data_IF_601360755268
#
_entry.id   IF_601360755268
#
_cell.length_a   1.000
_cell.length_b   1.000
_cell.length_c   1.000
_cell.angle_alpha   90.00
_cell.angle_beta   90.00
_cell.angle_gamma   90.00
#
_symmetry.space_group_name_H-M   'P 1'
#
loop_
_entity.id
_entity.type
_entity.pdbx_description
1 polymer ?
#
# COMPACT_ATOMS: atom_id res chain seq x y z
N UNK A 1 -43.41 -14.60 -44.72
CA UNK A 1 -44.32 -15.21 -43.33
C UNK A 1 -43.78 -15.36 -42.32
N UNK A 2 -44.43 -14.20 -41.08
CA UNK A 2 -45.94 -14.64 -40.57
C UNK A 2 -46.15 -15.60 -39.62
N UNK A 3 -46.11 -15.54 -38.30
CA UNK A 3 -46.12 -14.61 -37.16
C UNK A 3 -45.98 -15.53 -36.26
N UNK A 4 -45.97 -14.66 -34.56
CA UNK A 4 -46.41 -14.84 -33.41
C UNK A 4 -46.07 -16.24 -32.29
N UNK A 5 -46.02 -16.37 -31.57
CA UNK A 5 -46.17 -15.32 -30.03
C UNK A 5 -46.14 -16.26 -29.15
N UNK A 6 -45.50 -16.28 -27.46
CA UNK A 6 -46.05 -15.02 -26.95
C UNK A 6 -45.56 -14.69 -25.39
N UNK A 7 -46.02 -14.13 -24.66
CA UNK A 7 -45.10 -13.22 -23.51
C UNK A 7 -45.08 -13.90 -22.56
N UNK A 8 -44.46 -13.52 -21.53
CA UNK A 8 -44.43 -13.39 -19.61
C UNK A 8 -43.14 -13.73 -19.13
N UNK A 9 -42.72 -12.82 -18.14
CA UNK A 9 -43.29 -12.02 -16.89
C UNK A 9 -42.01 -10.76 -17.14
N UNK A 10 -42.68 -9.73 -16.36
CA UNK A 10 -41.61 -8.68 -15.14
C UNK A 10 -41.10 -9.24 -14.43
N UNK A 11 -39.83 -8.90 -14.15
CA UNK A 11 -39.13 -9.20 -12.40
C UNK A 11 -39.50 -7.44 -11.96
N UNK A 12 -40.33 -8.11 -11.11
CA UNK A 12 -40.69 -7.32 -9.90
C UNK A 12 -39.46 -7.27 -9.05
N UNK A 13 -39.55 -5.65 -8.96
CA UNK A 13 -38.51 -4.81 -7.67
C UNK A 13 -38.73 -5.65 -6.24
N UNK A 14 -37.63 -5.87 -6.46
CA UNK A 14 -38.02 -6.83 -5.06
C UNK A 14 -36.80 -5.73 -4.23
N UNK A 15 -37.34 -4.84 -3.35
CA UNK A 15 -36.76 -4.09 -2.31
C UNK A 15 -35.96 -4.45 -1.13
N UNK A 16 -35.00 -5.15 -1.47
CA UNK A 16 -34.07 -5.85 -0.23
C UNK A 16 -33.75 -4.61 0.71
N UNK A 17 -34.70 -4.88 1.91
CA UNK A 17 -34.70 -4.36 3.22
C UNK A 17 -33.34 -4.87 4.10
N UNK A 18 -32.06 -4.33 3.73
CA UNK A 18 -30.86 -5.28 4.98
C UNK A 18 -31.33 -4.24 6.16
N UNK A 19 -31.72 -5.27 6.71
CA UNK A 19 -32.13 -4.61 8.26
C UNK A 19 -31.06 -5.64 8.82
N UNK A 20 -29.27 -5.09 9.02
CA UNK A 20 -28.32 -5.29 9.63
C UNK A 20 -28.57 -5.45 10.74
N UNK A 21 -28.45 -6.27 11.80
CA UNK A 21 -29.17 -6.50 13.23
C UNK A 21 -27.87 -5.75 13.99
N UNK A 22 -27.86 -4.54 14.58
CA UNK A 22 -26.96 -3.74 14.94
C UNK A 22 -27.07 -3.65 16.48
N UNK A 23 -26.67 -4.58 17.17
CA UNK A 23 -26.33 -4.99 18.63
C UNK A 23 -26.20 -3.41 19.30
N UNK A 24 -27.73 -3.05 20.82
CA UNK A 24 -27.43 -2.35 21.76
C UNK A 24 -27.40 -0.91 21.04
N UNK A 25 -28.63 -0.42 20.70
CA UNK A 25 -28.93 1.26 21.04
C UNK A 25 -30.05 1.07 20.65
N UNK A 26 -31.12 1.82 21.07
CA UNK A 26 -32.26 2.24 21.33
C UNK A 26 -32.84 2.92 19.95
N UNK A 27 -33.32 1.92 19.25
CA UNK A 27 -33.60 2.04 17.54
C UNK A 27 -35.03 2.96 17.45
N UNK A 28 -35.15 4.15 17.09
CA UNK A 28 -36.05 5.23 17.15
C UNK A 28 -36.10 5.53 15.56
N UNK A 29 -37.60 5.61 15.24
CA UNK A 29 -37.90 6.09 14.02
C UNK A 29 -38.07 7.36 13.41
N UNK A 30 -37.49 8.00 12.41
CA UNK A 30 -37.38 9.60 12.51
C UNK A 30 -38.80 9.60 11.53
N UNK A 31 -39.23 11.01 11.13
CA UNK A 31 -40.39 11.51 10.91
C UNK A 31 -40.38 10.98 9.46
N UNK A 32 -39.34 10.58 9.12
CA UNK A 32 -39.46 10.58 7.65
C UNK A 32 -39.35 8.67 7.40
N UNK A 33 -39.59 8.20 8.48
CA UNK A 33 -39.30 6.48 8.53
C UNK A 33 -37.89 5.85 8.44
N UNK A 34 -36.72 6.76 8.51
CA UNK A 34 -35.60 6.63 8.57
C UNK A 34 -35.35 5.52 9.84
N UNK A 35 -34.52 4.57 10.56
CA UNK A 35 -34.22 4.28 11.56
C UNK A 35 -32.78 4.79 12.07
N UNK A 36 -33.37 5.51 13.02
CA UNK A 36 -32.10 6.09 14.33
C UNK A 36 -31.25 5.40 14.85
N UNK A 37 -30.17 4.83 14.82
CA UNK A 37 -29.42 4.32 15.89
C UNK A 37 -28.66 5.22 17.29
N UNK A 38 -29.23 5.75 18.27
CA UNK A 38 -29.11 6.37 19.28
C UNK A 38 -27.61 5.72 19.83
N UNK A 39 -26.73 6.83 19.94
CA UNK A 39 -25.00 6.71 20.29
C UNK A 39 -24.41 7.67 21.26
N UNK A 40 -25.27 8.29 21.65
CA UNK A 40 -25.25 9.61 22.90
C UNK A 40 -26.74 9.75 23.27
N UNK A 41 -27.40 9.68 24.57
CA UNK A 41 -28.66 9.87 24.70
C UNK A 41 -29.16 10.93 24.71
N UNK A 42 -27.92 11.83 24.95
CA UNK A 42 -28.15 13.27 25.32
C UNK A 42 -27.43 14.19 23.73
N UNK A 43 -27.62 13.41 22.68
CA UNK A 43 -27.46 13.87 21.47
C UNK A 43 -28.31 14.74 21.02
N UNK A 44 -27.54 15.93 20.45
CA UNK A 44 -28.38 16.90 19.75
C UNK A 44 -29.11 16.92 18.25
N UNK A 45 -28.29 16.30 17.27
CA UNK A 45 -28.20 16.26 15.96
C UNK A 45 -28.11 14.76 15.41
N UNK A 46 -28.93 14.41 14.41
CA UNK A 46 -29.06 13.15 13.96
C UNK A 46 -27.92 13.86 12.75
N UNK A 47 -27.08 12.39 12.37
CA UNK A 47 -26.50 12.33 10.86
C UNK A 47 -26.54 11.36 10.28
N UNK A 48 -26.92 10.99 8.93
CA UNK A 48 -27.71 10.63 7.88
C UNK A 48 -26.53 10.04 7.30
N UNK A 49 -25.90 9.45 6.87
CA UNK A 49 -25.09 8.62 6.01
C UNK A 49 -25.87 8.46 4.86
N UNK A 50 -25.35 8.66 3.91
CA UNK A 50 -25.63 8.04 2.23
C UNK A 50 -24.30 7.32 1.40
N UNK A 51 -24.60 6.38 1.27
CA UNK A 51 -22.87 5.62 -0.17
C UNK A 51 -23.55 4.62 -0.39
N UNK A 52 -23.08 5.10 -1.82
CA UNK A 52 -23.08 4.28 -2.87
C UNK A 52 -21.56 3.89 -3.08
N UNK A 53 -21.60 2.38 -3.42
CA UNK A 53 -20.74 1.73 -3.34
C UNK A 53 -21.20 0.36 -4.52
N UNK A 54 -20.26 -0.21 -5.80
CA UNK A 54 -20.65 -0.71 -6.65
C UNK A 54 -21.97 -1.05 -6.86
N UNK A 55 -22.98 0.04 -6.73
CA UNK A 55 -24.41 -0.18 -7.47
C UNK A 55 -25.14 -0.61 -6.36
N UNK A 56 -24.85 -0.47 -5.18
CA UNK A 56 -25.52 -0.87 -3.66
C UNK A 56 -25.40 0.45 -3.09
N UNK A 57 -26.58 1.13 -2.82
CA UNK A 57 -26.97 2.17 -1.83
C UNK A 57 -26.85 1.94 -0.19
N UNK A 58 -26.19 2.10 0.24
CA UNK A 58 -26.42 1.69 2.22
C UNK A 58 -26.63 3.27 2.44
N UNK A 59 -27.65 3.26 3.38
CA UNK A 59 -27.80 4.40 4.54
C UNK A 59 -28.07 4.56 6.29
N UNK A 60 -27.42 5.15 6.79
CA UNK A 60 -27.45 4.68 7.97
C UNK A 60 -27.98 6.15 8.78
N UNK A 61 -28.38 6.32 9.79
CA UNK A 61 -29.49 7.00 10.87
C UNK A 61 -28.47 6.84 12.21
N UNK A 62 -27.21 7.89 12.90
CA UNK A 62 -27.33 8.50 14.05
C UNK A 62 -27.41 9.08 14.75
N UNK A 63 -27.77 9.05 16.71
CA UNK A 63 -27.79 10.35 17.12
C UNK A 63 -26.21 10.48 17.57
N UNK A 64 -26.23 11.90 17.58
CA UNK A 64 -24.22 12.24 18.22
C UNK A 64 -24.40 13.12 18.47
N UNK A 65 -23.56 13.88 19.10
CA UNK A 65 -23.20 15.16 20.23
C UNK A 65 -22.33 15.91 18.87
N UNK A 66 -23.03 17.21 18.72
CA UNK A 66 -22.11 18.19 18.03
C UNK A 66 -21.16 18.56 18.93
N UNK A 67 -21.06 18.94 19.48
CA UNK A 67 -19.90 19.38 21.08
C UNK A 67 -18.43 18.18 20.93
N UNK A 68 -18.69 17.08 20.90
CA UNK A 68 -18.07 16.22 20.94
C UNK A 68 -17.27 16.04 19.43
N UNK A 69 -18.46 15.68 18.63
CA UNK A 69 -17.88 15.70 16.87
C UNK A 69 -17.18 17.47 16.86
N UNK A 70 -17.70 18.59 16.74
CA UNK A 70 -16.42 19.56 16.72
C UNK A 70 -14.97 19.42 17.14
N UNK A 71 -14.68 19.00 18.66
CA UNK A 71 -13.74 18.95 19.54
C UNK A 71 -12.82 17.89 18.53
N UNK A 72 -13.20 16.77 17.69
CA UNK A 72 -12.97 15.77 16.92
C UNK A 72 -12.11 15.66 15.63
N UNK A 73 -12.87 16.40 14.98
CA UNK A 73 -13.09 16.46 13.53
C UNK A 73 -12.78 17.90 13.06
N UNK A 74 -12.26 18.34 12.39
CA UNK A 74 -12.47 19.98 11.87
C UNK A 74 -13.30 19.83 10.47
N UNK A 75 -13.69 18.94 10.21
CA UNK A 75 -14.96 18.80 9.18
C UNK A 75 -16.59 19.11 9.95
N UNK A 76 -16.56 18.48 10.90
CA UNK A 76 -17.48 18.62 12.27
C UNK A 76 -17.42 19.92 12.58
N UNK A 77 -16.68 20.53 12.66
CA UNK A 77 -16.15 22.12 13.44
C UNK A 77 -16.96 22.89 12.07
N UNK A 78 -16.42 22.78 11.07
CA UNK A 78 -16.80 23.65 9.99
C UNK A 78 -18.54 23.31 9.27
N UNK A 79 -18.87 22.27 9.21
CA UNK A 79 -20.39 21.60 9.11
C UNK A 79 -21.00 22.57 9.94
N UNK A 80 -21.21 22.39 11.49
CA UNK A 80 -21.95 23.03 12.76
C UNK A 80 -21.35 24.25 12.87
N UNK A 81 -20.37 24.76 12.22
CA UNK A 81 -20.01 26.52 12.76
C UNK A 81 -20.62 27.55 11.23
N UNK A 82 -19.93 27.45 10.42
CA UNK A 82 -20.01 28.49 9.22
C UNK A 82 -20.64 28.46 7.80
N UNK A 83 -21.35 26.61 7.81
CA UNK A 83 -22.13 26.72 6.63
C UNK A 83 -24.16 26.74 7.24
N UNK A 84 -25.15 26.77 5.72
CA UNK A 84 -26.29 26.74 6.68
C UNK A 84 -26.97 26.03 7.15
N UNK A 85 -26.15 24.74 7.14
CA UNK A 85 -26.58 23.53 7.83
C UNK A 85 -26.40 23.95 9.52
N UNK A 86 -25.48 25.01 9.44
CA UNK A 86 -24.96 25.27 11.21
C UNK A 86 -26.41 26.26 11.87
N UNK A 87 -26.86 27.01 10.72
CA UNK A 87 -27.77 27.48 10.94
C UNK A 87 -29.52 27.03 11.25
N UNK A 88 -29.66 26.18 10.74
CA UNK A 88 -30.73 25.02 10.43
C UNK A 88 -30.84 24.39 11.98
N UNK A 89 -29.66 23.58 12.23
CA UNK A 89 -28.98 23.01 13.40
C UNK A 89 -29.82 24.13 14.55
N UNK A 90 -28.81 25.25 14.70
CA UNK A 90 -29.14 26.13 15.71
C UNK A 90 -30.78 26.35 16.19
N UNK A 91 -31.33 27.05 14.49
CA UNK A 91 -32.62 27.38 14.89
C UNK A 91 -33.35 26.31 15.20
N UNK A 92 -33.39 24.93 15.18
CA UNK A 92 -34.20 23.93 15.48
C UNK A 92 -34.11 23.83 16.58
N UNK A 93 -32.70 24.00 17.28
CA UNK A 93 -32.05 23.83 18.67
C UNK A 93 -32.90 25.03 19.86
N UNK A 94 -33.07 26.29 19.23
CA UNK A 94 -33.93 27.28 19.75
C UNK A 94 -35.32 26.75 20.37
N UNK A 95 -36.00 26.22 18.76
CA UNK A 95 -37.07 25.70 19.21
C UNK A 95 -37.69 24.64 20.13
N UNK A 96 -36.60 23.37 20.10
CA UNK A 96 -36.56 22.19 21.48
C UNK A 96 -36.16 22.64 22.34
N UNK A 97 -35.62 23.54 22.33
CA UNK A 97 -34.69 24.24 23.70
C UNK A 97 -36.25 25.03 24.63
N UNK A 98 -37.59 25.34 23.82
CA UNK A 98 -38.85 25.76 24.69
C UNK A 98 -39.56 24.36 25.35
N UNK A 99 -39.35 23.20 24.06
CA UNK A 99 -40.58 22.30 24.29
C UNK A 99 -39.63 21.08 25.45
N UNK A 100 -38.60 20.70 25.20
CA UNK A 100 -38.14 20.01 26.25
C UNK A 100 -36.64 20.78 27.07
N UNK A 101 -36.86 19.83 28.53
CA UNK A 101 -35.70 20.53 29.89
C UNK A 101 -34.07 19.93 29.14
N UNK A 102 -34.15 19.11 28.91
CA UNK A 102 -33.28 18.48 28.00
C UNK A 102 -33.17 17.83 26.78
N UNK A 103 -31.78 17.86 25.70
CA UNK A 103 -31.50 17.20 24.75
C UNK A 103 -32.23 15.63 24.61
N UNK A 104 -31.40 15.17 25.93
CA UNK A 104 -32.30 13.80 26.48
C UNK A 104 -33.07 13.54 26.27
N UNK A 105 -34.74 13.93 26.40
CA UNK A 105 -36.19 14.14 26.16
C UNK A 105 -36.70 14.78 24.49
N UNK A 106 -35.15 14.59 24.12
CA UNK A 106 -36.16 14.49 23.03
C UNK A 106 -35.95 13.75 21.47
N UNK A 107 -37.29 13.15 21.56
CA UNK A 107 -37.14 12.09 20.04
C UNK A 107 -36.51 12.52 18.95
N UNK A 108 -35.57 11.66 18.37
CA UNK A 108 -34.28 11.35 17.38
C UNK A 108 -35.35 11.76 15.88
N UNK A 109 -36.61 11.94 15.72
CA UNK A 109 -37.36 12.27 15.22
C UNK A 109 -38.06 13.93 14.96
N UNK A 110 -37.34 14.46 15.80
CA UNK A 110 -37.53 15.83 16.43
C UNK A 110 -36.35 16.79 16.04
N UNK A 111 -35.14 16.14 16.45
CA UNK A 111 -33.65 16.21 15.97
C UNK A 111 -33.32 17.02 14.89
N UNK A 112 -32.37 18.14 14.72
CA UNK A 112 -32.21 18.29 13.15
C UNK A 112 -31.30 16.57 12.47
N UNK A 113 -31.83 16.92 11.64
CA UNK A 113 -30.84 15.83 10.64
C UNK A 113 -30.01 16.39 9.49
N UNK A 114 -28.63 15.91 9.59
CA UNK A 114 -27.97 16.25 8.08
C UNK A 114 -27.45 15.25 7.16
N UNK A 115 -27.79 15.05 6.15
CA UNK A 115 -27.59 14.08 5.00
C UNK A 115 -26.04 14.27 4.62
N UNK A 116 -25.29 13.49 5.34
CA UNK A 116 -23.89 13.12 4.49
C UNK A 116 -23.49 12.06 3.58
N UNK A 117 -23.24 12.65 2.27
CA UNK A 117 -23.02 11.81 1.26
C UNK A 117 -21.80 11.33 1.03
N UNK A 118 -21.30 10.33 0.47
CA UNK A 118 -20.05 9.73 0.14
C UNK A 118 -18.99 9.99 1.04
N UNK A 119 -18.54 8.40 1.73
CA UNK A 119 -18.03 8.14 2.69
C UNK A 119 -16.19 8.07 2.13
N UNK A 120 -15.55 8.15 1.26
CA UNK A 120 -14.74 7.71 0.12
C UNK A 120 -14.32 6.77 -0.33
N UNK A 121 -13.48 6.13 -1.01
CA UNK A 121 -12.92 5.04 -1.51
C UNK A 121 -12.87 3.92 -0.75
N UNK A 122 -13.83 3.79 0.37
CA UNK A 122 -13.79 2.19 1.25
C UNK A 122 -14.19 1.14 0.20
N UNK A 123 -13.83 0.10 0.63
CA UNK A 123 -14.35 -1.02 -0.09
C UNK A 123 -15.50 -1.70 0.74
N UNK A 124 -16.28 -2.18 -0.33
CA UNK A 124 -17.49 -3.50 -0.22
C UNK A 124 -17.43 -3.77 1.21
N UNK A 125 -17.72 -3.48 2.37
CA UNK A 125 -17.98 -3.59 3.83
C UNK A 125 -19.61 -4.28 4.11
N UNK A 126 -19.59 -5.87 4.95
CA UNK A 126 -20.77 -6.25 4.90
C UNK A 126 -21.95 -5.14 5.53
N UNK A 127 -21.55 -3.87 6.43
CA UNK A 127 -22.75 -3.17 6.69
C UNK A 127 -21.72 -1.84 6.63
N UNK A 128 -22.16 -0.61 6.03
CA UNK A 128 -21.33 0.35 6.57
C UNK A 128 -21.86 0.99 7.19
N UNK A 129 -23.21 0.25 7.66
CA UNK A 129 -23.54 1.16 9.08
C UNK A 129 -22.62 0.66 10.51
N UNK A 130 -22.39 -0.81 10.88
CA UNK A 130 -21.27 -0.86 11.59
C UNK A 130 -19.99 -0.14 11.79
N UNK A 131 -19.48 0.01 10.11
CA UNK A 131 -18.02 0.98 10.54
C UNK A 131 -18.23 2.41 10.98
N UNK A 132 -19.23 3.21 10.56
CA UNK A 132 -20.01 4.32 10.52
C UNK A 132 -19.87 4.34 12.60
N UNK A 133 -20.76 3.55 12.71
CA UNK A 133 -20.86 3.62 14.42
C UNK A 133 -19.71 3.04 14.59
N UNK A 134 -18.81 2.13 14.22
CA UNK A 134 -17.95 2.47 15.56
C UNK A 134 -16.52 3.51 15.14
N UNK A 135 -16.68 4.01 14.22
CA UNK A 135 -16.11 5.71 13.91
C UNK A 135 -16.53 6.80 14.60
N UNK A 136 -18.12 6.46 14.65
CA UNK A 136 -18.58 7.36 15.63
C UNK A 136 -18.51 7.12 17.43
N UNK A 137 -18.72 6.14 17.63
CA UNK A 137 -18.22 5.63 19.17
C UNK A 137 -16.71 6.24 19.07
N UNK A 138 -15.47 5.91 18.67
CA UNK A 138 -13.93 6.47 18.59
C UNK A 138 -14.03 7.99 18.72
N UNK A 139 -15.19 8.67 17.95
CA UNK A 139 -15.09 10.55 17.93
C UNK A 139 -15.92 10.42 19.42
N UNK A 140 -16.65 9.54 20.11
CA UNK A 140 -17.27 10.03 21.05
C UNK A 140 -16.82 9.39 22.93
N UNK A 141 -15.47 8.81 22.29
CA UNK A 141 -14.58 8.00 23.22
C UNK A 141 -15.18 6.69 24.27
N UNK A 142 -16.08 6.07 23.20
CA UNK A 142 -16.59 5.16 23.30
C UNK A 142 -15.85 3.90 22.85
N UNK A 143 -15.82 2.75 23.76
CA UNK A 143 -15.25 1.53 23.46
C UNK A 143 -15.71 0.94 22.16
N UNK A 144 -15.20 0.43 20.95
CA UNK A 144 -15.35 -0.84 20.26
C UNK A 144 -14.91 -2.13 20.07
N UNK A 145 -15.27 -2.97 19.66
CA UNK A 145 -14.84 -4.31 19.74
C UNK A 145 -13.46 -4.41 19.53
N UNK A 146 -12.89 -5.09 20.39
CA UNK A 146 -11.74 -5.32 20.59
C UNK A 146 -10.37 -6.03 19.33
N UNK A 147 -11.07 -6.57 18.58
CA UNK A 147 -10.81 -7.25 17.41
C UNK A 147 -11.32 -6.89 15.61
N UNK A 148 -10.88 -5.37 15.54
CA UNK A 148 -11.06 -5.39 14.08
C UNK A 148 -10.42 -6.23 13.24
N UNK A 149 -11.10 -7.01 12.10
CA UNK A 149 -10.48 -7.23 10.93
C UNK A 149 -9.39 -6.07 10.51
N UNK A 150 -8.24 -6.45 9.46
CA UNK A 150 -7.35 -5.37 8.77
C UNK A 150 -7.87 -4.77 7.72
N UNK A 151 -9.08 -5.45 7.03
CA UNK A 151 -10.03 -4.60 6.24
C UNK A 151 -10.89 -3.39 7.00
N UNK A 152 -11.38 -3.71 8.02
CA UNK A 152 -12.70 -2.58 8.44
C UNK A 152 -11.37 -1.72 9.37
N UNK A 153 -10.10 -1.78 9.56
CA UNK A 153 -9.29 -0.98 10.13
C UNK A 153 -8.57 0.04 8.79
N UNK A 154 -8.36 -0.49 7.75
CA UNK A 154 -8.17 0.55 6.54
C UNK A 154 -9.32 0.95 6.31
N UNK A 155 -10.83 0.34 5.96
CA UNK A 155 -11.77 1.53 5.86
C UNK A 155 -12.21 2.49 6.92
N UNK A 156 -12.02 2.21 8.40
CA UNK A 156 -12.37 3.18 8.97
C UNK A 156 -10.89 4.31 9.23
N UNK A 157 -9.97 3.44 8.68
CA UNK A 157 -8.45 5.17 8.35
C UNK A 157 -9.15 5.91 7.07
N UNK A 158 -9.33 5.15 6.11
CA UNK A 158 -10.44 5.75 4.77
C UNK A 158 -11.50 7.15 5.70
N UNK A 159 -12.68 6.52 6.55
CA UNK A 159 -13.65 7.46 6.23
C UNK A 159 -12.80 8.43 7.59
N UNK A 160 -11.95 8.19 8.71
CA UNK A 160 -11.35 9.24 9.33
C UNK A 160 -10.46 9.76 8.65
N UNK A 161 -9.87 9.73 7.42
CA UNK A 161 -9.29 10.92 6.37
C UNK A 161 -10.09 11.69 5.58
N UNK A 162 -11.30 11.27 5.57
CA UNK A 162 -12.47 11.78 4.62
C UNK A 162 -13.18 13.23 5.47
N UNK A 163 -13.36 12.72 6.76
CA UNK A 163 -13.76 13.23 8.12
C UNK A 163 -12.70 14.33 9.09
N UNK A 164 -11.28 14.64 8.44
CA UNK A 164 -10.79 15.21 9.12
C UNK A 164 -10.23 14.61 10.45
N UNK A 165 -10.23 13.61 11.01
CA UNK A 165 -10.48 13.05 11.82
C UNK A 165 -9.34 11.81 12.73
N UNK A 166 -8.50 11.81 11.49
CA UNK A 166 -7.46 10.59 11.95
C UNK A 166 -6.66 10.53 12.90
N UNK A 167 -6.39 11.96 13.53
CA UNK A 167 -5.34 11.89 14.63
C UNK A 167 -5.84 11.39 15.68
N UNK A 168 -7.11 11.24 16.08
CA UNK A 168 -8.30 10.92 17.37
C UNK A 168 -7.82 9.02 16.80
N UNK A 169 -8.16 8.28 15.70
CA UNK A 169 -7.91 7.51 15.72
C UNK A 169 -6.52 6.74 15.87
N UNK A 170 -5.23 7.69 15.46
CA UNK A 170 -3.93 7.43 15.49
C UNK A 170 -3.93 7.03 17.59
N UNK A 171 -4.41 7.87 18.01
CA UNK A 171 -4.47 7.96 19.60
C UNK A 171 -5.05 6.74 20.11
N UNK A 172 -6.22 6.51 19.62
CA UNK A 172 -6.96 4.83 20.37
C UNK A 172 -6.04 4.11 19.89
N UNK A 173 -5.86 3.49 18.50
CA UNK A 173 -5.71 2.46 18.04
C UNK A 173 -3.86 2.66 18.70
N UNK A 174 -3.04 3.60 18.70
CA UNK A 174 -1.61 3.09 19.56
C UNK A 174 -2.39 2.71 20.94
N UNK A 175 -3.21 3.57 21.98
CA UNK A 175 -3.71 3.39 23.04
C UNK A 175 -3.85 1.75 23.40
N UNK A 176 -4.61 1.07 22.03
CA UNK A 176 -4.80 -0.10 22.20
C UNK A 176 -4.24 -1.17 22.02
N UNK A 177 -2.36 -0.58 21.06
CA UNK A 177 -1.42 -1.47 20.83
C UNK A 177 -2.13 -2.58 19.35
N UNK A 178 -3.27 -1.94 18.58
CA UNK A 178 -4.23 -2.88 17.60
C UNK A 178 -2.79 -3.65 16.80
N UNK A 179 -1.90 -3.12 16.07
CA UNK A 179 -1.77 -3.44 15.25
C UNK A 179 -0.47 -4.58 15.91
N UNK A 180 0.11 -4.39 17.08
CA UNK A 180 0.97 -5.13 17.55
C UNK A 180 0.21 -6.51 17.97
N UNK A 181 -0.84 -6.32 18.68
CA UNK A 181 -2.20 -7.56 18.88
C UNK A 181 -2.51 -8.24 17.52
N UNK A 182 -2.35 -7.59 16.24
CA UNK A 182 -2.85 -8.42 14.74
C UNK A 182 -0.98 -8.85 14.73
N UNK A 183 0.07 -8.64 14.36
CA UNK A 183 1.25 -8.90 14.51
C UNK A 183 2.15 -10.21 15.27
N UNK A 184 1.14 -10.06 16.77
CA UNK A 184 1.60 -11.17 17.54
C UNK A 184 0.87 -12.61 17.52
N UNK A 185 -0.51 -12.23 16.81
CA UNK A 185 -1.00 -13.32 16.12
C UNK A 185 -0.75 -14.29 15.22
N UNK A 186 -0.04 -13.64 14.30
CA UNK A 186 0.14 -13.68 13.14
C UNK A 186 1.91 -14.98 12.96
N UNK A 187 1.45 -16.01 12.40
CA UNK A 187 2.71 -16.81 12.29
C UNK A 187 3.71 -16.66 10.88
N UNK A 188 5.14 -16.84 11.41
CA UNK A 188 6.06 -15.88 9.86
C UNK A 188 5.45 -16.86 8.27
N UNK A 189 4.91 -18.13 8.86
CA UNK A 189 4.03 -18.82 7.39
C UNK A 189 2.77 -17.90 6.99
N UNK A 190 2.61 -17.64 7.55
CA UNK A 190 0.96 -16.99 7.53
C UNK A 190 1.27 -15.16 6.91
N UNK A 191 2.29 -14.97 7.94
CA UNK A 191 2.43 -13.51 7.24
C UNK A 191 3.46 -13.95 5.61
N UNK A 192 4.12 -14.03 5.39
CA UNK A 192 4.75 -14.70 4.18
C UNK A 192 3.63 -14.97 3.16
N UNK A 193 2.48 -15.64 3.63
CA UNK A 193 1.24 -15.80 2.60
C UNK A 193 0.54 -15.17 2.77
N UNK A 194 0.54 -13.52 3.04
CA UNK A 194 -0.27 -12.46 2.53
C UNK A 194 -0.72 -12.02 1.17
N UNK A 195 -1.95 -12.22 0.60
CA UNK A 195 -2.26 -11.93 -0.39
C UNK A 195 -1.76 -9.98 -0.88
N UNK A 196 -1.75 -9.44 -1.58
CA UNK A 196 -2.10 -8.28 -2.44
C UNK A 196 -2.48 -7.50 -1.40
N UNK A 197 -3.56 -7.26 -1.36
CA UNK A 197 -4.71 -6.72 -0.87
C UNK A 197 -4.61 -6.45 0.48
N UNK A 198 -3.88 -7.53 1.16
CA UNK A 198 -3.84 -7.58 2.63
C UNK A 198 -2.34 -6.79 3.03
N UNK A 199 -1.61 -7.03 1.98
CA UNK A 199 -0.24 -5.93 2.43
C UNK A 199 -0.69 -4.50 2.36
N UNK A 200 -1.61 -4.20 1.06
CA UNK A 200 -1.60 -2.55 0.77
C UNK A 200 -3.03 -2.41 1.99
N UNK A 201 -3.52 -3.32 2.44
CA UNK A 201 -4.57 -2.60 3.54
C UNK A 201 -3.31 -2.37 4.85
N UNK A 202 -2.83 -2.99 5.26
CA UNK A 202 -1.50 -2.91 5.92
C UNK A 202 -0.51 -1.76 6.12
N UNK A 203 -0.27 -1.99 4.87
CA UNK A 203 0.72 -0.76 4.66
C UNK A 203 -0.21 1.01 4.38
N UNK A 204 -1.49 0.91 4.04
CA UNK A 204 -2.42 2.01 3.96
C UNK A 204 -2.82 2.51 5.36
N UNK A 205 -3.14 1.33 6.45
CA UNK A 205 -3.25 1.51 7.66
C UNK A 205 -1.87 2.37 8.79
N UNK A 206 -0.81 1.49 8.19
CA UNK A 206 0.52 1.67 8.83
C UNK A 206 0.96 3.18 8.46
N UNK A 207 0.60 3.69 7.12
CA UNK A 207 0.61 5.34 7.01
C UNK A 207 -0.62 6.17 7.41
N UNK A 208 -1.87 5.92 7.47
CA UNK A 208 -2.44 6.84 7.91
C UNK A 208 -2.51 6.71 9.48
N UNK A 209 -1.96 5.72 10.50
CA UNK A 209 -1.97 5.35 11.96
C UNK A 209 -0.63 5.88 12.13
N UNK A 210 0.38 5.88 11.51
CA UNK A 210 1.43 6.44 11.98
C UNK A 210 2.81 4.97 12.64
N UNK A 211 1.95 3.78 12.14
CA UNK A 211 2.53 2.56 12.58
C UNK A 211 3.90 2.17 11.35
N UNK A 212 5.43 2.46 12.39
CA UNK A 212 6.54 2.13 10.81
C UNK A 212 6.70 1.22 10.70
N UNK A 213 6.47 0.42 11.53
CA UNK A 213 6.71 -1.53 11.37
C UNK A 213 5.92 -2.18 9.79
N UNK A 214 5.00 -1.16 9.78
CA UNK A 214 4.19 -1.48 9.09
C UNK A 214 4.08 -1.11 7.44
N UNK A 215 4.67 0.08 7.48
CA UNK A 215 5.27 1.40 6.27
C UNK A 215 6.44 -0.19 6.02
N UNK A 216 7.43 0.14 6.38
CA UNK A 216 8.87 -0.55 6.24
C UNK A 216 8.54 -1.59 5.45
N UNK A 217 8.35 -2.71 5.91
CA UNK A 217 7.87 -3.85 6.25
C UNK A 217 7.05 -4.37 4.52
N UNK A 218 6.26 -3.51 4.67
CA UNK A 218 4.98 -4.05 3.66
C UNK A 218 5.32 -2.99 2.37
N UNK A 219 5.59 -1.83 2.28
CA UNK A 219 6.60 -1.21 1.11
C UNK A 219 7.30 -1.66 0.46
N UNK A 220 8.32 -2.82 1.33
CA UNK A 220 9.60 -3.29 0.38
C UNK A 220 8.81 -4.92 0.12
N UNK A 221 7.93 -5.12 0.61
CA UNK A 221 7.21 -6.47 0.09
C UNK A 221 6.26 -5.73 -0.96
N UNK A 222 5.50 -5.02 -1.36
CA UNK A 222 5.44 -4.43 -2.44
C UNK A 222 5.91 -4.50 -4.13
N UNK A 223 7.43 -3.67 -3.56
CA UNK A 223 8.72 -3.79 -4.72
C UNK A 223 8.85 -4.87 -4.87
N UNK A 224 8.96 -5.94 -3.88
CA UNK A 224 10.17 -7.34 -4.30
C UNK A 224 8.99 -7.94 -5.27
N UNK A 225 7.40 -8.00 -4.61
CA UNK A 225 6.76 -8.53 -5.32
C UNK A 225 6.35 -8.18 -6.99
N UNK A 226 6.25 -7.32 -6.89
CA UNK A 226 5.99 -6.64 -8.46
C UNK A 226 4.34 -6.56 -8.07
N UNK A 227 3.42 -6.19 -6.98
CA UNK A 227 2.60 -4.77 -7.06
C UNK A 227 2.69 -3.97 -6.99
N UNK A 228 3.08 -3.36 -7.85
CA UNK A 228 3.30 -1.79 -8.15
C UNK A 228 3.33 -1.52 -9.75
N UNK A 229 3.22 -0.13 -9.53
CA UNK A 229 2.89 0.49 -10.90
C UNK A 229 1.78 0.04 -11.83
N UNK A 230 0.44 -0.57 -10.94
CA UNK A 230 -0.31 -1.10 -11.87
C UNK A 230 -1.69 0.22 -11.06
N UNK A 231 -2.42 0.76 -12.57
CA UNK A 231 -3.24 1.70 -12.48
C UNK A 231 -4.34 1.23 -12.50
N UNK A 232 -5.36 1.66 -10.95
CA UNK A 232 -6.14 1.12 -10.11
C UNK A 232 -7.78 1.62 -11.10
N UNK A 233 -8.77 0.60 -10.75
CA UNK A 233 -9.94 1.40 -10.90
C UNK A 233 -9.95 2.31 -10.02
N UNK A 234 -10.90 3.12 -10.54
CA UNK A 234 -11.57 4.78 -10.02
C UNK A 234 -11.92 4.19 -8.47
N UNK A 235 -13.36 3.18 -9.08
CA UNK A 235 -13.97 2.68 -7.76
C UNK A 235 -13.34 2.01 -6.44
N UNK A 236 -12.30 1.60 -6.91
CA UNK A 236 -11.28 0.51 -6.13
C UNK A 236 -11.36 1.06 -4.65
N UNK A 237 -10.97 0.90 -3.78
CA UNK A 237 -10.26 0.97 -2.43
C UNK A 237 -9.58 1.83 -2.81
N UNK A 238 -9.31 2.98 -1.08
CA UNK A 238 -7.74 4.00 -2.13
C UNK A 238 -6.55 2.80 -1.39
N UNK A 239 -6.65 1.76 -0.68
CA UNK A 239 -5.07 1.17 -0.25
C UNK A 239 -4.52 0.11 -2.03
N UNK A 240 -5.40 0.78 -3.28
CA UNK A 240 -5.18 0.41 -4.09
C UNK A 240 -4.63 1.43 -4.99
N UNK A 241 -4.86 2.71 -4.59
CA UNK A 241 -4.06 3.82 -4.93
C UNK A 241 -3.29 4.69 -3.54
N UNK A 242 -2.55 4.13 -3.01
CA UNK A 242 -1.77 4.92 -1.96
C UNK A 242 -1.72 6.39 -1.90
N UNK A 243 -1.40 6.99 -1.00
CA UNK A 243 -1.68 8.74 -0.95
C UNK A 243 -0.47 8.99 -0.93
N UNK A 244 -0.17 10.38 -0.42
CA UNK A 244 1.01 10.98 -0.90
C UNK A 244 2.14 10.64 -2.05
N UNK A 245 1.48 10.31 -3.21
CA UNK A 245 2.61 9.74 -4.46
C UNK A 245 3.30 8.73 -3.82
N UNK A 246 2.82 7.32 -2.88
CA UNK A 246 3.32 6.26 -2.28
C UNK A 246 3.48 5.32 -3.83
N UNK A 247 2.43 5.54 -4.67
CA UNK A 247 2.64 4.41 -5.39
C UNK A 247 3.87 4.33 -6.49
N UNK A 248 3.96 5.90 -6.70
CA UNK A 248 4.86 6.31 -7.93
C UNK A 248 5.91 5.80 -7.02
N UNK A 249 6.50 6.11 -5.79
CA UNK A 249 7.39 6.28 -5.38
C UNK A 249 7.76 4.02 -5.54
N UNK A 250 6.87 3.52 -5.10
CA UNK A 250 6.95 2.37 -5.24
C UNK A 250 7.22 1.43 -6.14
N UNK A 251 6.86 1.62 -7.29
CA UNK A 251 7.21 1.73 -8.69
C UNK A 251 8.49 1.82 -9.05
N UNK A 252 8.84 3.09 -8.84
CA UNK A 252 9.78 3.66 -9.15
C UNK A 252 11.42 3.03 -8.37
N UNK A 253 11.39 2.93 -7.34
CA UNK A 253 11.84 1.70 -6.11
C UNK A 253 12.36 0.70 -7.13
N UNK A 254 11.14 -0.14 -7.72
CA UNK A 254 11.51 -1.38 -8.08
C UNK A 254 11.91 -1.43 -9.03
N UNK A 255 12.18 -0.32 -10.02
CA UNK A 255 12.08 -0.22 -11.32
C UNK A 255 13.98 -0.25 -11.30
N UNK A 256 14.03 0.84 -10.26
CA UNK A 256 15.65 1.04 -10.11
C UNK A 256 16.30 -0.50 -9.76
N UNK A 257 15.79 -1.35 -8.87
CA UNK A 257 16.45 -1.77 -8.14
C UNK A 257 16.32 -3.80 -9.30
N UNK A 258 15.67 -3.44 -10.44
CA UNK A 258 15.93 -4.13 -11.93
C UNK A 258 16.83 -3.52 -12.74
N UNK A 259 16.50 -2.64 -12.67
CA UNK A 259 17.59 -2.15 -13.45
C UNK A 259 18.90 -2.13 -12.88
N UNK A 260 19.12 -2.19 -11.62
CA UNK A 260 20.24 -2.47 -10.86
C UNK A 260 21.01 -4.17 -11.00
N UNK A 261 20.26 -4.88 -10.95
CA UNK A 261 20.05 -6.43 -11.65
C UNK A 261 20.39 -6.43 -12.99
N UNK A 262 19.78 -6.08 -13.63
CA UNK A 262 20.29 -6.05 -15.11
C UNK A 262 21.64 -5.17 -15.57
N UNK A 263 21.80 -4.28 -14.71
CA UNK A 263 23.53 -3.66 -14.92
C UNK A 263 24.38 -4.80 -14.17
N UNK A 264 24.22 -5.49 -13.34
CA UNK A 264 25.06 -6.69 -13.20
C UNK A 264 25.24 -7.66 -14.29
N UNK A 265 24.16 -8.13 -15.21
CA UNK A 265 23.91 -9.09 -15.95
C UNK A 265 25.23 -8.29 -17.16
N UNK A 266 25.01 -7.02 -17.22
CA UNK A 266 25.27 -6.58 -18.58
C UNK A 266 26.84 -5.98 -18.24
N UNK A 267 27.34 -5.60 -17.12
CA UNK A 267 28.98 -5.74 -16.42
C UNK A 267 29.45 -7.30 -16.60
N UNK A 268 28.93 -8.38 -16.49
CA UNK A 268 29.24 -9.62 -15.88
C UNK A 268 29.89 -10.19 -17.78
N UNK A 269 28.55 -9.82 -18.72
CA UNK A 269 28.74 -9.94 -20.23
C UNK A 269 29.75 -9.29 -20.66
N UNK A 270 30.15 -7.85 -20.53
CA UNK A 270 30.90 -7.02 -20.80
C UNK A 270 31.85 -7.15 -20.41
N UNK A 271 32.60 -8.07 -19.56
CA UNK A 271 34.04 -8.28 -18.99
C UNK A 271 33.96 -9.36 -19.89
N UNK A 272 33.39 -10.12 -20.68
CA UNK A 272 33.91 -11.40 -21.63
C UNK A 272 33.45 -11.28 -22.73
N UNK A 273 32.64 -10.32 -23.77
CA UNK A 273 32.79 -9.83 -24.68
C UNK A 273 34.48 -8.53 -24.60
N UNK A 274 34.27 -8.15 -24.14
CA UNK A 274 36.04 -7.12 -23.56
C UNK A 274 37.11 -7.63 -24.43
N UNK A 275 37.98 -7.14 -24.71
CA UNK A 275 39.33 -7.49 -25.58
C UNK A 275 40.52 -7.81 -24.38
N UNK A 276 39.82 -8.02 -23.63
CA UNK A 276 40.69 -8.24 -22.22
C UNK A 276 40.46 -9.27 -21.81
N UNK A 277 41.91 -10.30 -21.40
CA UNK A 277 41.43 -11.47 -21.24
C UNK A 277 41.29 -11.73 -19.45
N UNK A 278 39.94 -12.46 -19.69
CA UNK A 278 39.40 -12.67 -17.96
C UNK A 278 39.89 -13.80 -17.11
N UNK A 279 40.21 -14.93 -17.42
CA UNK A 279 41.40 -16.22 -17.36
C UNK A 279 42.68 -15.29 -16.98
N UNK A 280 42.80 -15.83 -15.62
CA UNK A 280 44.40 -14.91 -15.07
C UNK A 280 45.34 -15.97 -15.02
N UNK A 281 44.68 -17.64 -15.03
CA UNK A 281 45.72 -18.35 -15.15
C UNK A 281 46.76 -18.53 -15.99
N UNK A 282 47.00 -18.16 -17.19
CA UNK A 282 47.99 -17.82 -18.11
C UNK A 282 48.17 -19.51 -18.69
N UNK A 283 47.66 -20.29 -18.70
CA UNK A 283 47.21 -21.63 -19.66
C UNK A 283 47.47 -20.99 -21.22
N UNK A 284 47.62 -21.66 -21.71
CA UNK A 284 47.62 -21.63 -23.28
C UNK A 284 45.67 -21.80 -23.63
N UNK A 285 44.88 -22.42 -22.86
CA UNK A 285 43.59 -22.44 -23.09
C UNK A 285 43.00 -21.67 -22.22
N UNK A 286 43.88 -20.69 -21.94
CA UNK A 286 43.22 -19.01 -21.38
C UNK A 286 42.06 -18.89 -21.70
N UNK A 287 42.86 -18.31 -23.29
CA UNK A 287 41.43 -17.45 -24.17
C UNK A 287 40.14 -18.31 -24.53
N UNK A 288 40.68 -19.86 -24.69
CA UNK A 288 39.60 -20.36 -24.88
C UNK A 288 38.56 -20.13 -23.75
N UNK A 289 39.11 -20.66 -22.82
CA UNK A 289 38.54 -20.52 -21.48
C UNK A 289 36.95 -19.14 -21.28
N UNK A 290 38.05 -17.86 -21.98
CA UNK A 290 37.08 -16.92 -21.61
C UNK A 290 35.94 -16.80 -22.77
N UNK A 291 36.02 -17.40 -24.13
CA UNK A 291 34.95 -17.57 -25.03
C UNK A 291 33.71 -19.02 -24.64
N UNK A 292 34.50 -20.30 -23.66
CA UNK A 292 33.72 -20.83 -23.18
C UNK A 292 32.81 -20.29 -22.05
N UNK A 293 33.18 -19.73 -21.04
CA UNK A 293 32.79 -19.07 -20.33
C UNK A 293 31.52 -17.63 -20.52
N UNK A 294 31.50 -17.03 -22.10
CA UNK A 294 30.75 -16.67 -22.49
C UNK A 294 29.66 -16.72 -23.04
N UNK A 295 29.95 -18.05 -23.50
CA UNK A 295 28.55 -18.75 -23.98
C UNK A 295 28.48 -19.66 -23.42
N UNK A 296 28.58 -20.01 -21.67
CA UNK A 296 27.55 -20.62 -21.05
C UNK A 296 26.85 -19.67 -20.18
N UNK A 297 27.48 -18.21 -19.95
CA UNK A 297 26.87 -17.44 -19.64
C UNK A 297 25.77 -17.06 -20.57
N UNK A 298 25.10 -16.64 -21.86
CA UNK A 298 24.69 -16.26 -22.62
C UNK A 298 23.50 -17.64 -22.48
N UNK A 299 24.14 -18.76 -22.57
CA UNK A 299 22.89 -20.15 -22.49
C UNK A 299 22.25 -19.85 -21.50
N UNK A 300 23.19 -19.94 -20.12
CA UNK A 300 22.41 -19.49 -18.47
C UNK A 300 21.36 -18.50 -18.51
N UNK A 301 21.59 -17.20 -18.98
CA UNK A 301 20.34 -16.18 -18.74
C UNK A 301 19.48 -16.24 -19.54
N UNK A 302 19.94 -16.62 -20.81
CA UNK A 302 18.63 -17.26 -21.61
C UNK A 302 17.75 -17.99 -21.41
N UNK A 303 18.62 -19.19 -20.79
CA UNK A 303 17.49 -20.45 -20.03
C UNK A 303 16.52 -19.91 -19.24
N UNK A 304 16.98 -19.01 -17.86
CA UNK A 304 16.20 -18.55 -16.91
C UNK A 304 15.70 -16.93 -17.23
N UNK A 305 15.34 -16.68 -18.81
CA UNK A 305 14.52 -15.69 -19.18
C UNK A 305 14.84 -14.54 -18.86
N UNK A 306 16.16 -14.07 -18.32
CA UNK A 306 16.55 -12.71 -18.15
C UNK A 306 17.79 -11.98 -19.16
N UNK A 307 18.08 -12.59 -20.50
CA UNK A 307 18.46 -12.23 -21.65
C UNK A 307 17.62 -12.62 -22.85
N UNK A 308 18.06 -11.65 -23.82
CA UNK A 308 17.04 -12.22 -25.28
C UNK A 308 18.18 -11.69 -26.04
N UNK A 309 18.69 -12.44 -26.87
CA UNK A 309 19.74 -11.85 -27.85
C UNK A 309 18.53 -11.65 -29.18
N UNK A 310 19.15 -10.37 -29.38
CA UNK A 310 18.02 -9.44 -30.81
C UNK A 310 19.26 -8.71 -32.02
N UNK A 311 19.34 -9.27 -32.90
CA UNK A 311 19.85 -8.68 -33.64
C UNK A 311 19.79 -6.88 -34.13
N UNK A 312 20.51 -5.99 -33.80
CA UNK A 312 20.66 -4.99 -34.26
C UNK A 312 20.63 -4.41 -35.90
N UNK A 313 20.09 -5.29 -36.45
CA UNK A 313 20.32 -5.38 -38.13
C UNK A 313 19.08 -4.18 -38.40
N UNK A 314 18.47 -4.69 -37.79
CA UNK A 314 16.48 -3.92 -37.83
C UNK A 314 16.05 -3.48 -36.28
N UNK A 315 15.56 -2.67 -36.63
CA UNK A 315 15.22 -1.93 -34.77
C UNK A 315 13.31 -2.90 -34.96
N UNK A 316 13.27 -3.23 -33.72
CA UNK A 316 11.87 -3.53 -33.61
C UNK A 316 11.28 -2.84 -32.84
N UNK A 317 10.12 -2.18 -32.81
CA UNK A 317 10.11 -1.05 -31.79
C UNK A 317 9.06 -1.70 -30.65
N UNK A 318 8.54 -2.87 -30.29
CA UNK A 318 8.11 -4.09 -29.50
C UNK A 318 8.54 -3.31 -28.55
N UNK A 319 7.98 -2.36 -27.60
CA UNK A 319 8.57 -2.12 -25.66
C UNK A 319 8.64 -3.75 -25.06
N UNK A 320 9.32 -4.09 -24.46
CA UNK A 320 9.51 -4.96 -23.52
C UNK A 320 8.99 -5.41 -22.74
N UNK A 321 7.74 -6.03 -22.01
CA UNK A 321 7.68 -5.56 -20.82
C UNK A 321 8.37 -5.95 -19.64
N UNK A 322 8.57 -5.21 -18.53
CA UNK A 322 9.36 -5.44 -17.78
C UNK A 322 9.11 -6.69 -16.83
N UNK A 323 9.80 -7.20 -16.14
CA UNK A 323 9.68 -7.93 -14.85
C UNK A 323 8.96 -7.83 -14.10
N UNK A 324 7.54 -8.81 -14.34
CA UNK A 324 6.67 -8.35 -12.85
C UNK A 324 6.33 -9.56 -12.00
N UNK A 325 7.86 -10.58 -12.17
CA UNK A 325 7.66 -11.46 -10.72
C UNK A 325 8.34 -10.77 -9.48
N UNK A 326 9.09 -11.89 -8.63
CA UNK A 326 9.72 -11.39 -7.22
C UNK A 326 11.10 -11.25 -7.31
N UNK A 327 11.30 -10.51 -7.19
CA UNK A 327 12.89 -9.86 -7.33
C UNK A 327 13.79 -10.79 -6.38
N UNK A 328 13.32 -11.65 -5.27
CA UNK A 328 13.67 -12.82 -4.69
C UNK A 328 13.77 -14.11 -5.03
N UNK A 329 13.17 -14.49 -5.83
CA UNK A 329 13.00 -15.50 -6.86
C UNK A 329 13.88 -14.92 -8.17
N UNK A 330 14.09 -14.05 -8.67
CA UNK A 330 14.60 -13.78 -9.48
C UNK A 330 16.37 -13.86 -9.05
N UNK A 331 16.87 -13.14 -7.98
CA UNK A 331 18.10 -13.43 -7.55
C UNK A 331 18.37 -14.75 -7.11
N UNK A 332 17.57 -15.43 -6.28
CA UNK A 332 17.77 -17.07 -6.17
C UNK A 332 17.66 -17.88 -7.81
N UNK A 333 17.15 -17.10 -9.14
CA UNK A 333 17.40 -17.98 -10.02
C UNK A 333 18.72 -17.75 -10.50
N UNK A 334 19.16 -16.61 -10.59
CA UNK A 334 20.54 -16.29 -10.90
C UNK A 334 21.35 -17.07 -10.43
N UNK A 335 21.60 -17.17 -8.77
CA UNK A 335 21.98 -18.21 -8.15
C UNK A 335 22.25 -19.56 -7.99
N UNK A 336 21.54 -20.39 -9.13
CA UNK A 336 21.36 -21.47 -9.55
C UNK A 336 22.64 -21.29 -10.89
N UNK A 337 23.45 -20.52 -11.08
CA UNK A 337 24.38 -20.58 -11.92
C UNK A 337 25.39 -21.68 -11.64
N UNK A 338 25.72 -22.77 -12.59
CA UNK A 338 26.80 -24.18 -12.53
C UNK A 338 28.27 -23.45 -12.53
N UNK A 339 28.57 -24.30 -11.55
CA UNK A 339 30.43 -23.86 -11.86
C UNK A 339 31.13 -24.60 -13.35
N UNK A 340 30.36 -23.60 -14.23
CA UNK A 340 31.19 -24.21 -15.43
C UNK A 340 32.55 -24.26 -15.46
N UNK A 341 32.99 -25.36 -16.23
CA UNK A 341 34.44 -25.59 -16.57
C UNK A 341 35.20 -25.89 -17.69
N UNK A 342 36.13 -25.71 -18.15
CA UNK A 342 36.30 -26.11 -19.50
C UNK A 342 36.90 -27.25 -19.18
N UNK A 343 38.35 -27.67 -18.38
CA UNK A 343 38.91 -28.49 -18.21
C UNK A 343 39.18 -28.37 -17.01
N UNK A 344 40.22 -29.93 -16.27
CA UNK A 344 40.76 -29.61 -14.56
C UNK A 344 41.34 -28.40 -14.37
N UNK A 345 41.76 -27.59 -14.84
CA UNK A 345 42.96 -26.66 -15.19
C UNK A 345 42.08 -25.19 -15.13
N UNK A 346 41.01 -25.25 -15.10
CA UNK A 346 40.49 -23.42 -15.07
C UNK A 346 39.29 -24.12 -13.84
N UNK A 347 40.04 -24.20 -12.46
CA UNK A 347 38.91 -24.33 -11.71
C UNK A 347 38.57 -22.69 -11.01
N UNK A 348 37.50 -22.12 -11.03
CA UNK A 348 37.02 -20.72 -10.24
C UNK A 348 37.32 -20.27 -11.62
N UNK A 349 37.54 -20.13 -12.80
CA UNK A 349 37.37 -19.34 -13.73
C UNK A 349 36.44 -18.83 -14.58
N UNK A 350 34.85 -19.02 -13.90
CA UNK A 350 33.74 -19.09 -14.10
C UNK A 350 32.59 -17.81 -13.78
N UNK A 351 31.37 -17.88 -14.21
CA UNK A 351 31.12 -16.64 -14.06
C UNK A 351 30.36 -16.41 -12.51
N UNK A 352 29.75 -17.87 -11.54
CA UNK A 352 29.68 -18.48 -10.68
C UNK A 352 30.26 -18.05 -9.42
N UNK A 353 32.08 -17.66 -9.35
CA UNK A 353 32.87 -17.33 -8.69
C UNK A 353 32.65 -15.74 -8.65
N UNK A 354 32.12 -15.11 -9.98
CA UNK A 354 32.26 -13.80 -9.54
C UNK A 354 30.65 -12.89 -9.21
N UNK A 355 29.79 -13.44 -9.60
CA UNK A 355 28.41 -13.21 -9.68
C UNK A 355 27.47 -13.36 -8.23
N UNK A 356 28.40 -14.43 -7.36
CA UNK A 356 27.66 -15.14 -6.25
C UNK A 356 27.83 -14.00 -5.31
N UNK A 357 29.07 -13.66 -5.16
CA UNK A 357 29.20 -11.96 -3.82
C UNK A 357 28.44 -10.81 -4.27
N UNK A 358 28.37 -10.71 -5.66
CA UNK A 358 27.39 -9.79 -5.82
C UNK A 358 26.43 -9.79 -5.61
N UNK A 359 25.45 -10.89 -5.94
CA UNK A 359 24.24 -11.32 -5.48
C UNK A 359 23.95 -11.49 -4.00
N UNK A 360 24.91 -11.47 -3.39
CA UNK A 360 24.73 -12.05 -1.74
C UNK A 360 24.51 -10.25 -1.86
N UNK A 361 25.43 -9.26 -1.84
CA UNK A 361 25.04 -8.03 -2.00
C UNK A 361 24.16 -6.89 -2.25
N UNK A 362 23.49 -7.19 -3.65
CA UNK A 362 21.94 -6.73 -4.23
C UNK A 362 21.14 -7.54 -2.70
N UNK A 363 21.03 -8.47 -2.87
CA UNK A 363 20.20 -9.50 -1.97
C UNK A 363 20.08 -9.12 -0.01
N UNK A 364 21.41 -8.14 0.29
CA UNK A 364 21.39 -7.59 1.59
C UNK A 364 20.76 -6.18 1.76
N UNK A 365 21.39 -5.72 0.38
CA UNK A 365 20.35 -4.51 -0.10
C UNK A 365 18.36 -4.26 0.00
N UNK A 366 18.60 -5.41 -0.53
CA UNK A 366 17.15 -5.32 -1.10
C UNK A 366 16.33 -5.75 0.49
N UNK A 367 16.68 -5.77 1.08
CA UNK A 367 16.10 -5.46 2.73
C UNK A 367 15.65 -4.17 3.04
N UNK A 368 16.13 -3.08 2.65
CA UNK A 368 16.30 -1.88 2.96
C UNK A 368 15.56 -1.06 2.07
N UNK A 369 15.00 -1.37 0.82
CA UNK A 369 13.90 -0.92 -0.10
C UNK A 369 13.04 -0.26 0.43
N UNK A 370 12.32 -0.47 1.23
CA UNK A 370 11.20 0.07 1.54
C UNK A 370 11.56 1.39 2.43
N UNK A 371 9.94 1.87 2.23
CA UNK A 371 10.11 3.27 2.52
C UNK A 371 10.02 3.16 4.16
N UNK A 372 10.82 4.28 4.57
CA UNK A 372 11.30 4.48 6.28
C UNK A 372 10.37 5.66 6.30
N UNK A 373 9.18 5.41 7.22
CA UNK A 373 8.46 6.88 7.58
C UNK A 373 9.25 7.92 8.15
N UNK A 374 10.17 7.57 9.30
CA UNK A 374 11.00 8.70 9.82
C UNK A 374 11.53 9.88 8.96
N UNK A 375 12.25 9.04 7.81
CA UNK A 375 13.06 9.54 6.63
C UNK A 375 11.95 10.44 5.90
N UNK A 376 11.07 9.86 5.35
CA UNK A 376 9.74 10.29 4.71
C UNK A 376 8.87 11.22 5.20
N UNK A 377 8.62 11.44 6.31
CA UNK A 377 8.03 12.96 6.74
C UNK A 377 8.87 13.99 7.49
N UNK A 378 10.61 13.55 7.65
CA UNK A 378 11.52 13.98 8.11
C UNK A 378 12.07 15.12 6.79
N UNK A 379 12.01 14.40 6.08
CA UNK A 379 12.66 15.41 4.59
C UNK A 379 12.85 14.60 3.27
N UNK A 380 11.35 14.53 2.81
CA UNK A 380 10.45 13.47 1.82
C UNK A 380 11.72 14.18 0.39
N UNK A 381 12.07 15.34 0.18
CA UNK A 381 12.60 15.87 -1.25
C UNK A 381 13.87 15.26 -1.17
N UNK A 382 14.71 15.00 -0.04
CA UNK A 382 16.16 14.65 -0.22
C UNK A 382 15.58 13.02 0.15
N UNK A 383 14.66 12.35 0.84
CA UNK A 383 14.72 10.56 0.73
C UNK A 383 14.13 9.96 0.01
N UNK A 384 12.94 10.57 -0.89
CA UNK A 384 12.54 10.33 -2.17
C UNK A 384 13.15 10.07 -3.15
N UNK A 385 12.99 8.77 -3.65
CA UNK A 385 14.07 8.25 -4.66
C UNK A 385 13.73 8.99 -6.70
N UNK A 386 12.37 9.01 -6.37
CA UNK A 386 12.06 10.40 -7.93
C UNK A 386 12.09 11.69 -7.76
N UNK A 387 12.28 12.15 -6.49
CA UNK A 387 13.08 13.33 -6.03
C UNK A 387 14.41 13.54 -6.65
N UNK A 388 14.99 12.41 -6.31
CA UNK A 388 16.46 12.45 -5.71
C UNK A 388 17.42 12.67 -7.30
N UNK A 389 18.37 13.11 -7.26
CA UNK A 389 19.44 13.42 -8.65
C UNK A 389 20.09 11.70 -8.79
N UNK A 390 20.06 11.52 -10.07
CA UNK A 390 20.29 10.26 -9.72
C UNK A 390 21.83 10.42 -10.21
N UNK A 391 22.99 9.61 -9.11
CA UNK A 391 24.06 9.69 -9.55
C UNK A 391 25.38 9.20 -10.86
N UNK A 392 26.02 9.82 -11.07
CA UNK A 392 25.97 9.45 -12.56
C UNK A 392 27.20 7.84 -12.70
N UNK A 393 27.85 7.80 -11.52
CA UNK A 393 28.13 6.61 -11.05
C UNK A 393 28.70 6.13 -9.77
N UNK A 394 28.27 5.16 -9.64
CA UNK A 394 28.34 4.20 -7.96
C UNK A 394 29.92 2.90 -8.33
N UNK A 395 30.32 3.36 -7.24
CA UNK A 395 31.57 2.34 -7.17
C UNK A 395 31.43 1.41 -6.12
N UNK A 396 30.91 0.27 -6.08
CA UNK A 396 31.42 -1.00 -5.38
C UNK A 396 32.40 -0.80 -4.16
N UNK A 397 33.63 -0.78 -4.28
CA UNK A 397 34.72 -0.41 -3.55
C UNK A 397 34.62 0.22 -2.91
N UNK A 398 33.89 1.53 -2.69
CA UNK A 398 33.40 2.70 -1.77
C UNK A 398 31.90 2.11 -1.13
N UNK A 399 31.37 0.97 -1.16
CA UNK A 399 29.96 0.28 -0.82
C UNK A 399 30.36 -0.36 0.54
N UNK A 400 30.22 -0.37 1.76
CA UNK A 400 29.73 -1.57 2.62
C UNK A 400 28.66 -1.19 3.39
N UNK A 401 27.75 -2.17 3.37
CA UNK A 401 26.39 -2.81 3.73
C UNK A 401 26.29 -2.28 5.68
N UNK A 402 27.90 -3.30 5.73
CA UNK A 402 28.06 -3.53 7.37
C UNK A 402 28.70 -2.24 7.88
N UNK A 403 29.34 -1.55 7.40
CA UNK A 403 30.01 -0.32 8.24
C UNK A 403 28.53 0.98 8.14
N UNK A 404 27.60 0.48 7.63
CA UNK A 404 26.39 1.65 7.15
C UNK A 404 25.29 1.23 8.42
N UNK A 405 25.18 -0.11 8.88
CA UNK A 405 24.53 0.01 9.61
C UNK A 405 24.62 0.21 11.12
N UNK A 406 26.03 0.87 11.24
CA UNK A 406 26.46 1.53 12.48
C UNK A 406 26.54 3.12 12.23
N UNK A 407 26.30 3.61 11.00
CA UNK A 407 26.02 5.06 10.79
C UNK A 407 24.43 5.78 10.88
N UNK A 408 24.24 7.00 11.00
CA UNK A 408 23.06 7.54 10.76
C UNK A 408 21.85 7.06 10.23
N UNK A 409 20.92 7.32 10.44
CA UNK A 409 19.72 6.86 9.69
C UNK A 409 19.42 7.28 8.68
N UNK A 410 20.28 8.66 7.92
CA UNK A 410 19.18 9.35 7.10
C UNK A 410 21.17 9.01 6.07
N UNK A 411 22.28 8.36 7.01
CA UNK A 411 23.10 8.39 5.53
C UNK A 411 23.09 6.80 5.08
N UNK A 412 22.35 5.99 5.92
CA UNK A 412 22.02 4.83 5.86
C UNK A 412 21.21 4.52 3.81
N UNK A 413 20.22 5.20 4.29
CA UNK A 413 18.98 5.15 2.99
C UNK A 413 19.83 6.21 1.93
N UNK A 414 20.56 7.20 2.10
CA UNK A 414 21.59 8.05 1.12
C UNK A 414 22.57 7.07 0.90
N UNK A 415 23.24 6.26 1.19
CA UNK A 415 24.11 5.36 0.22
C UNK A 415 23.44 4.36 -0.54
N UNK A 416 22.10 3.74 -0.06
CA UNK A 416 21.28 2.30 -0.56
C UNK A 416 20.68 2.72 -1.48
N UNK A 417 20.27 4.26 -1.93
CA UNK A 417 19.76 5.32 -2.41
C UNK A 417 20.60 5.28 -4.03
N UNK A 418 21.90 5.91 -3.62
CA UNK A 418 22.91 6.13 -4.36
C UNK A 418 23.44 5.04 -5.55
N UNK A 419 23.51 3.92 -4.81
CA UNK A 419 23.69 2.79 -5.40
C UNK A 419 22.92 1.92 -6.47
N UNK A 420 21.17 2.23 -6.05
CA UNK A 420 20.02 1.61 -7.01
C UNK A 420 19.49 2.83 -8.03
N UNK A 421 20.53 4.32 -7.61
CA UNK A 421 19.75 6.00 -8.80
C UNK A 421 20.80 5.89 -9.52
N UNK A 422 21.90 5.32 -9.49
CA UNK A 422 23.27 5.08 -10.02
C UNK A 422 22.87 4.96 -12.01
N UNK A 423 23.28 6.17 -12.55
CA UNK A 423 23.38 5.68 -13.96
C UNK A 423 23.94 4.81 -14.59
N UNK A 424 25.43 5.15 -14.33
CA UNK A 424 26.54 3.51 -14.07
C UNK A 424 27.26 3.16 -12.96
N UNK A 425 27.19 1.51 -12.52
CA UNK A 425 27.50 0.76 -11.64
C UNK A 425 28.80 0.48 -12.16
N UNK A 426 30.05 1.10 -11.43
CA UNK A 426 31.41 0.26 -11.66
C UNK A 426 31.04 -0.97 -10.58
N UNK A 427 31.01 -2.44 -11.17
CA UNK A 427 30.89 -3.72 -10.82
C UNK A 427 32.08 -4.40 -10.01
N UNK A 428 33.53 -3.94 -10.77
CA UNK A 428 35.05 -4.32 -10.21
C UNK A 428 35.56 -4.18 -9.11
#
# INVERSE_FOLDING_TARGET
>A
MVASRNARDSPSSRNFKSSAVLGNGAEEVHDDGTEVFTLVADGDVVLHFQHEANGVQSSAAFRVSTTELKSRSRYFDRLFGRFGEAAKVEARHKTLGQQYRTMADVPSAQLPMIVIEDLGRISGVKSPAILLRDFLRILHSQEIESNLPVANLANLSIVADRFDALEWLKVYFSRKKAMQAIDSKMTPKADNGLSEEKVRQRLLVGYMLDFPKWIEKHSARLIMKGWVGQEPDISAALWWDLPGRMEEELAFRRECVLETIQSLQTYLLGLYTSRERQCKLGYDSSAQCDSFQLGEMIRFFARIGTLRLQGAILETDEPHPQYDGDIQNLVDLLRQVPEYQIDRNHTHCGLRTRIMPLLDMIRDCCFYVGVCPDCWHADRAQYAWIESKRPLLWKRQSFSLRAYLSRGHGSRHAELRDMFLATERDWS
#
